data_IF_409405084634
#
_entry.id   IF_409405084634
#
_cell.length_a   1.000
_cell.length_b   1.000
_cell.length_c   1.000
_cell.angle_alpha   90.00
_cell.angle_beta   90.00
_cell.angle_gamma   90.00
#
_symmetry.space_group_name_H-M   'P 1'
#
loop_
_entity.id
_entity.type
_entity.pdbx_description
1 polymer ?
#
# COMPACT_ATOMS: atom_id res chain seq x y z
N UNK A 1 20.72 -8.00 -21.53
CA UNK A 1 20.20 -8.16 -19.93
C UNK A 1 19.64 -6.79 -19.76
N UNK A 2 18.42 -6.75 -19.54
CA UNK A 2 17.57 -5.81 -19.38
C UNK A 2 18.09 -5.67 -17.64
N UNK A 3 18.34 -3.89 -17.10
CA UNK A 3 18.12 -3.77 -15.63
C UNK A 3 17.58 -2.85 -15.30
N UNK A 4 16.89 -3.16 -14.67
CA UNK A 4 15.93 -1.81 -13.84
C UNK A 4 16.88 -1.05 -13.31
N UNK A 5 16.60 0.39 -13.01
CA UNK A 5 17.32 1.54 -12.42
C UNK A 5 16.66 1.85 -11.22
N UNK A 6 15.05 1.72 -11.25
CA UNK A 6 14.21 2.65 -10.45
C UNK A 6 13.30 1.02 -10.14
N UNK A 7 12.94 1.76 -8.66
CA UNK A 7 11.70 0.74 -8.13
C UNK A 7 10.82 0.90 -8.37
N UNK A 8 9.57 0.16 -8.17
CA UNK A 8 7.78 0.59 -8.65
C UNK A 8 7.89 -0.27 -10.08
N UNK A 9 6.33 0.21 -10.72
CA UNK A 9 6.27 -0.43 -12.39
C UNK A 9 6.57 0.40 -13.35
N UNK A 10 7.57 -0.46 -14.03
CA UNK A 10 8.00 -0.09 -15.42
C UNK A 10 7.34 -0.67 -16.38
N UNK A 11 6.41 0.31 -17.60
CA UNK A 11 5.88 -0.19 -18.69
C UNK A 11 7.46 -1.00 -19.56
N UNK A 12 7.11 -1.82 -20.20
CA UNK A 12 8.09 -2.57 -21.66
C UNK A 12 7.08 -2.58 -22.24
N UNK A 13 7.49 -2.02 -23.18
CA UNK A 13 6.82 -2.25 -24.75
C UNK A 13 7.98 -2.90 -25.15
N UNK A 14 7.57 -4.38 -26.22
CA UNK A 14 7.58 -5.06 -27.26
C UNK A 14 7.02 -4.38 -28.50
N UNK A 15 7.90 -4.06 -29.23
CA UNK A 15 7.12 -4.01 -30.55
C UNK A 15 7.54 -5.04 -31.62
N UNK A 16 6.63 -5.56 -32.54
CA UNK A 16 7.00 -6.77 -33.46
C UNK A 16 6.93 -5.48 -34.95
N UNK A 17 7.57 -5.28 -35.98
CA UNK A 17 7.52 -4.76 -37.36
C UNK A 17 8.46 -5.31 -38.46
N UNK A 18 7.75 -5.29 -39.59
CA UNK A 18 7.91 -6.14 -40.66
C UNK A 18 7.56 -4.82 -41.58
N UNK A 19 7.72 -4.71 -42.52
CA UNK A 19 7.70 -4.42 -44.00
C UNK A 19 6.23 -3.72 -44.63
N UNK A 20 5.03 -4.18 -43.95
CA UNK A 20 3.73 -4.16 -44.49
C UNK A 20 3.03 -3.71 -42.99
N UNK A 21 3.26 -4.49 -42.11
CA UNK A 21 2.37 -4.36 -40.47
C UNK A 21 3.53 -4.39 -39.42
N UNK A 22 2.95 -3.13 -38.28
CA UNK A 22 3.75 -3.83 -36.64
C UNK A 22 2.41 -4.11 -35.69
N UNK A 23 2.90 -4.88 -35.17
CA UNK A 23 2.14 -5.35 -33.57
C UNK A 23 3.30 -4.76 -32.13
N UNK A 24 2.46 -4.39 -31.18
CA UNK A 24 3.19 -3.83 -30.00
C UNK A 24 2.26 -4.36 -29.08
N UNK A 25 3.09 -4.86 -27.85
CA UNK A 25 2.45 -5.67 -26.31
C UNK A 25 3.31 -4.42 -25.20
N UNK A 26 2.64 -4.07 -24.21
CA UNK A 26 2.94 -3.45 -22.98
C UNK A 26 2.62 -4.37 -21.91
N UNK A 27 3.80 -4.17 -21.37
CA UNK A 27 3.76 -5.35 -19.72
C UNK A 27 4.40 -4.50 -19.03
N UNK A 28 3.84 -4.51 -17.94
CA UNK A 28 4.47 -3.93 -16.77
C UNK A 28 5.18 -4.64 -15.47
N UNK A 29 6.04 -3.92 -15.58
CA UNK A 29 7.38 -4.72 -14.78
C UNK A 29 7.12 -4.70 -13.44
N UNK A 30 6.98 -5.10 -12.36
CA UNK A 30 7.42 -4.68 -10.81
C UNK A 30 8.34 -5.04 -10.83
N UNK A 31 9.17 -3.53 -10.15
CA UNK A 31 10.40 -3.72 -9.42
C UNK A 31 10.18 -3.25 -7.91
N UNK A 32 10.68 -4.70 -7.16
CA UNK A 32 10.88 -4.43 -5.48
C UNK A 32 12.34 -3.90 -5.24
N UNK A 33 12.15 -3.20 -4.29
CA UNK A 33 13.12 -3.10 -3.19
C UNK A 33 13.54 -4.83 -2.52
N UNK A 34 15.45 -5.03 -2.21
CA UNK A 34 15.59 -6.17 -1.95
C UNK A 34 15.04 -6.73 -0.51
N UNK A 35 15.25 -5.66 0.25
CA UNK A 35 14.61 -5.75 1.94
C UNK A 35 13.54 -5.98 1.98
N UNK A 36 12.85 -6.80 3.14
CA UNK A 36 11.59 -6.97 3.06
C UNK A 36 10.79 -5.61 4.02
N UNK A 37 9.48 -5.31 3.19
CA UNK A 37 8.85 -4.22 3.90
C UNK A 37 8.64 -4.38 5.32
N UNK A 38 9.22 -3.18 5.70
CA UNK A 38 8.74 -2.79 7.46
C UNK A 38 7.49 -1.71 7.42
N UNK A 39 6.02 -1.64 7.81
CA UNK A 39 5.43 -0.96 7.63
C UNK A 39 5.36 -0.73 9.46
N UNK A 40 5.38 0.75 9.73
CA UNK A 40 4.53 1.36 11.20
C UNK A 40 3.91 2.53 10.85
N UNK A 41 2.91 2.03 11.78
CA UNK A 41 1.65 2.70 11.69
C UNK A 41 1.55 3.61 13.12
N UNK A 42 1.17 5.02 13.18
CA UNK A 42 1.10 5.77 14.29
C UNK A 42 -0.27 6.57 14.22
N UNK A 43 -0.99 6.10 14.62
CA UNK A 43 -2.15 6.65 14.70
C UNK A 43 -2.30 7.92 15.99
N UNK A 44 -3.68 8.99 15.90
CA UNK A 44 -4.34 9.63 16.38
C UNK A 44 -5.41 9.98 16.46
N UNK A 45 -6.08 10.34 17.71
CA UNK A 45 -7.17 10.61 17.21
C UNK A 45 -7.68 12.14 17.68
N UNK A 46 -8.65 12.61 17.18
CA UNK A 46 -8.66 14.07 17.62
C UNK A 46 -10.22 14.66 18.09
N UNK A 47 -10.48 14.54 19.35
CA UNK A 47 -11.61 15.53 19.78
C UNK A 47 -11.38 16.80 20.14
N UNK A 48 -12.26 17.73 19.12
CA UNK A 48 -12.56 19.08 19.74
C UNK A 48 -13.68 19.18 20.60
N UNK A 49 -14.28 18.32 21.71
CA UNK A 49 -15.08 18.19 22.46
C UNK A 49 -14.72 19.62 23.55
N UNK A 50 -13.72 19.69 24.07
CA UNK A 50 -13.47 20.47 24.96
C UNK A 50 -12.19 21.79 24.45
N UNK A 51 -11.70 21.83 23.14
CA UNK A 51 -10.64 22.74 22.82
C UNK A 51 -11.18 22.55 21.22
N UNK A 52 -10.93 23.84 20.92
CA UNK A 52 -11.24 24.46 19.12
C UNK A 52 -10.16 24.08 18.36
N UNK A 53 -8.42 23.40 19.24
CA UNK A 53 -7.94 23.28 18.23
C UNK A 53 -6.85 22.01 19.20
N UNK A 54 -6.20 20.69 18.41
CA UNK A 54 -5.83 19.65 19.07
C UNK A 54 -3.99 19.89 17.94
N UNK A 55 -2.73 19.89 18.80
CA UNK A 55 -1.45 20.13 18.02
C UNK A 55 -0.97 18.27 18.46
N UNK A 56 -0.57 17.87 17.38
CA UNK A 56 0.17 16.79 17.57
C UNK A 56 1.52 16.33 16.95
N UNK A 57 2.80 16.56 17.46
CA UNK A 57 3.96 16.01 16.94
C UNK A 57 4.41 14.95 16.78
N UNK A 58 4.58 14.63 15.33
CA UNK A 58 4.58 13.26 14.90
C UNK A 58 6.07 13.15 14.29
N UNK A 59 7.05 12.21 14.89
CA UNK A 59 8.53 11.55 14.62
C UNK A 59 8.38 10.40 13.87
N UNK A 60 8.88 10.94 12.24
CA UNK A 60 9.31 9.46 11.50
C UNK A 60 10.76 8.74 11.59
N UNK A 61 10.86 7.76 12.44
CA UNK A 61 12.09 7.29 12.88
C UNK A 61 12.33 6.39 11.65
N UNK A 62 13.24 6.56 10.41
CA UNK A 62 13.44 5.91 9.59
C UNK A 62 14.70 4.38 10.13
N UNK A 63 14.53 3.28 9.98
CA UNK A 63 15.93 2.70 10.42
C UNK A 63 16.68 2.82 9.28
N UNK A 64 18.34 2.64 9.38
CA UNK A 64 19.86 2.63 9.15
C UNK A 64 19.61 1.91 7.93
N UNK A 65 19.43 0.86 7.94
CA UNK A 65 19.45 -0.31 6.36
C UNK A 65 18.24 -0.14 5.82
N UNK A 66 17.91 1.00 5.11
CA UNK A 66 16.82 0.89 3.87
C UNK A 66 17.54 1.18 2.97
N UNK A 67 16.80 0.57 1.80
CA UNK A 67 17.32 0.48 0.20
C UNK A 67 16.69 1.86 -0.40
N UNK A 68 17.67 2.40 -0.99
CA UNK A 68 17.52 3.85 -1.96
C UNK A 68 16.44 3.82 -2.12
N UNK A 69 15.38 4.61 -2.26
CA UNK A 69 13.94 4.95 -2.94
C UNK A 69 12.83 4.40 -2.16
N UNK A 70 13.05 3.29 -1.12
CA UNK A 70 12.33 2.73 -0.55
C UNK A 70 11.33 3.15 0.51
N UNK A 71 10.97 4.19 0.89
CA UNK A 71 11.01 4.88 1.98
C UNK A 71 9.67 5.23 1.23
N UNK A 72 8.36 4.77 1.98
CA UNK A 72 7.29 5.91 1.47
C UNK A 72 6.56 6.23 3.10
N UNK A 73 6.11 7.46 3.09
CA UNK A 73 5.03 7.93 4.08
C UNK A 73 3.79 8.11 3.98
N UNK A 74 2.91 7.65 4.08
CA UNK A 74 1.42 7.95 3.40
C UNK A 74 0.84 8.73 5.27
N UNK A 75 -0.04 9.89 4.53
CA UNK A 75 -0.68 10.03 6.05
C UNK A 75 -1.91 9.86 5.56
N UNK A 76 -3.03 9.50 6.41
CA UNK A 76 -4.60 9.46 6.48
C UNK A 76 -5.00 10.49 8.05
N UNK A 77 -6.26 11.28 6.88
CA UNK A 77 -7.36 11.42 8.28
C UNK A 77 -8.74 10.92 7.88
N UNK A 78 -9.32 10.18 8.60
CA UNK A 78 -10.52 9.99 8.82
C UNK A 78 -11.39 10.30 9.65
N UNK A 79 -12.69 10.84 9.30
CA UNK A 79 -13.65 11.26 10.58
C UNK A 79 -13.83 9.82 11.40
N UNK A 80 -14.05 8.98 10.42
CA UNK A 80 -15.01 7.66 11.39
C UNK A 80 -13.55 7.02 11.88
N UNK A 81 -13.29 6.19 12.82
CA UNK A 81 -12.83 5.06 13.20
C UNK A 81 -12.87 3.97 12.42
N UNK A 82 -13.93 3.66 11.09
CA UNK A 82 -14.63 2.47 10.88
C UNK A 82 -13.95 3.01 9.35
N UNK A 83 -13.74 4.61 8.84
CA UNK A 83 -13.82 4.60 7.77
C UNK A 83 -12.52 4.10 6.47
N UNK A 84 -11.58 3.59 6.90
CA UNK A 84 -10.55 2.90 6.72
C UNK A 84 -10.65 1.25 6.53
N UNK A 85 -11.73 1.13 7.60
CA UNK A 85 -11.78 -0.89 7.70
C UNK A 85 -13.08 -1.04 6.06
N UNK A 86 -13.70 0.09 5.71
CA UNK A 86 -15.07 0.33 5.04
C UNK A 86 -14.46 0.21 3.47
N UNK A 87 -12.85 0.97 3.42
CA UNK A 87 -12.16 1.21 2.06
C UNK A 87 -11.29 -0.29 1.94
N UNK A 88 -11.32 -0.87 2.89
CA UNK A 88 -10.26 -2.28 3.04
C UNK A 88 -10.89 -3.56 3.59
N UNK A 89 -11.97 -3.63 3.47
CA UNK A 89 -12.68 -4.26 3.92
C UNK A 89 -12.19 -6.13 3.28
N UNK A 90 -11.99 -6.20 1.95
CA UNK A 90 -11.45 -7.26 1.10
C UNK A 90 -9.46 -7.54 1.46
N UNK A 91 -8.72 -6.50 2.29
CA UNK A 91 -7.86 -6.56 1.76
C UNK A 91 -7.14 -5.97 4.02
N UNK A 92 -7.72 -6.29 4.67
CA UNK A 92 -7.70 -5.70 6.11
C UNK A 92 -6.39 -6.29 7.06
N UNK A 93 -6.15 -7.27 6.54
CA UNK A 93 -4.20 -7.98 6.78
C UNK A 93 -4.12 -8.06 5.61
N UNK A 94 -2.48 -8.10 5.86
CA UNK A 94 -1.18 -8.51 4.62
C UNK A 94 -0.80 -10.05 5.20
N UNK A 95 -1.59 -10.62 5.20
CA UNK A 95 -1.35 -12.39 6.05
C UNK A 95 -2.31 -13.35 4.50
N UNK A 96 -1.72 -14.22 3.96
CA UNK A 96 -2.07 -15.08 3.59
C UNK A 96 -3.43 -15.77 4.32
N UNK A 97 -4.36 -16.03 3.96
CA UNK A 97 -5.97 -16.29 4.58
C UNK A 97 -6.34 -17.98 3.95
N UNK A 98 -5.98 -18.89 4.66
CA UNK A 98 -6.51 -20.50 3.80
C UNK A 98 -7.22 -21.26 4.89
N UNK A 99 -6.57 -21.46 6.30
CA UNK A 99 -7.73 -21.66 7.30
C UNK A 99 -9.15 -21.20 7.44
N UNK A 100 -10.40 -21.77 8.07
CA UNK A 100 -11.38 -21.67 7.96
C UNK A 100 -11.40 -20.28 8.73
N UNK A 101 -10.75 -20.52 10.03
CA UNK A 101 -10.92 -19.42 11.05
C UNK A 101 -9.87 -18.23 9.87
N UNK A 102 -9.12 -17.90 8.96
CA UNK A 102 -8.44 -16.91 8.44
C UNK A 102 -9.47 -16.32 8.01
N UNK A 103 -10.66 -17.36 6.74
CA UNK A 103 -10.93 -16.96 5.85
C UNK A 103 -12.48 -16.03 6.25
N UNK A 104 -12.90 -16.41 7.99
CA UNK A 104 -13.25 -15.07 8.80
C UNK A 104 -13.22 -13.80 8.65
N UNK A 105 -11.79 -13.63 8.23
CA UNK A 105 -11.54 -12.20 7.79
C UNK A 105 -12.49 -11.64 6.72
N UNK A 106 -12.57 -12.22 6.03
CA UNK A 106 -13.35 -11.73 4.17
C UNK A 106 -15.52 -11.38 5.03
N UNK A 107 -15.52 -11.77 6.28
CA UNK A 107 -16.81 -11.96 6.72
C UNK A 107 -16.94 -11.14 7.99
N UNK A 108 -16.72 -11.20 9.01
CA UNK A 108 -16.90 -10.65 10.45
C UNK A 108 -16.41 -9.02 10.00
N UNK A 109 -15.94 -8.46 9.40
CA UNK A 109 -15.85 -6.78 8.83
C UNK A 109 -17.36 -6.23 8.29
N UNK A 110 -17.85 -7.37 7.39
CA UNK A 110 -18.56 -7.03 6.67
C UNK A 110 -19.99 -6.68 8.03
N UNK A 111 -19.83 -7.81 8.52
CA UNK A 111 -21.20 -7.81 9.74
C UNK A 111 -20.90 -6.61 10.77
N UNK A 112 -19.93 -6.06 11.32
CA UNK A 112 -19.99 -5.22 12.09
C UNK A 112 -19.75 -3.80 11.63
N UNK A 113 -19.83 -3.52 10.06
CA UNK A 113 -19.78 -2.18 9.84
C UNK A 113 -21.66 -2.10 9.12
N UNK A 114 -22.31 -3.18 9.03
CA UNK A 114 -23.65 -3.20 8.98
C UNK A 114 -24.31 -3.00 9.73
#
# INVERSE_FOLDING_TARGET
MIKAKKLGEIAIKFEAVNTLKSDSVEHILRVVPESHLHELNEARYIDLSETNYQKFDISINIPRNVDEGSVSVKFILDPDIFGTVVENLESLISLPCGCGEQNMIQLVPNIVVL
#
